data_IF_560626460689
#
_entry.id   IF_560626460689
#
_cell.length_a   1.000
_cell.length_b   1.000
_cell.length_c   1.000
_cell.angle_alpha   90.00
_cell.angle_beta   90.00
_cell.angle_gamma   90.00
#
_symmetry.space_group_name_H-M   'P 1'
#
loop_
_entity.id
_entity.type
_entity.pdbx_description
1 polymer ?
#
# COMPACT_ATOMS: atom_id res chain seq x y z
N UNK A 1 -9.88 -5.06 17.82
CA UNK A 1 -9.25 -4.27 17.40
C UNK A 1 -8.79 -3.35 16.31
N UNK A 2 -9.16 -1.98 17.02
CA UNK A 2 -8.91 -0.98 15.77
C UNK A 2 -8.03 -0.94 14.48
N UNK A 3 -8.62 -0.60 13.22
CA UNK A 3 -8.15 -0.74 12.28
C UNK A 3 -7.12 0.42 12.54
N UNK A 4 -6.13 0.21 11.73
CA UNK A 4 -5.05 1.59 12.22
C UNK A 4 -5.43 2.19 10.64
N UNK A 5 -5.75 3.56 11.22
CA UNK A 5 -6.26 4.18 9.99
C UNK A 5 -5.02 4.65 9.13
N UNK A 6 -5.20 4.48 7.49
CA UNK A 6 -3.88 4.90 6.59
C UNK A 6 -4.01 6.61 6.26
N UNK A 7 -2.78 7.00 6.35
CA UNK A 7 -2.40 8.20 6.00
C UNK A 7 -2.60 8.39 4.35
N UNK A 8 -2.70 9.79 4.19
CA UNK A 8 -2.28 10.21 2.87
C UNK A 8 -0.86 8.97 2.09
N UNK A 9 0.40 9.03 2.48
CA UNK A 9 1.09 8.63 1.92
C UNK A 9 1.17 6.77 2.15
N UNK A 10 0.40 6.52 2.81
CA UNK A 10 0.41 4.86 3.15
C UNK A 10 -1.07 4.39 1.78
N UNK A 11 -1.48 5.08 1.94
CA UNK A 11 -2.87 5.38 0.17
C UNK A 11 -2.14 5.49 -0.88
N UNK A 12 -1.10 6.42 -0.82
CA UNK A 12 -0.14 6.85 -2.17
C UNK A 12 0.63 5.56 -2.45
N UNK A 13 1.08 4.49 -1.63
CA UNK A 13 2.10 3.76 -1.43
C UNK A 13 0.98 2.43 -2.34
N UNK A 14 -0.11 2.21 -1.56
CA UNK A 14 -0.99 1.82 -2.34
C UNK A 14 -1.30 1.44 -3.52
N UNK A 15 -1.58 2.60 -3.82
CA UNK A 15 -2.26 3.00 -5.70
C UNK A 15 -0.89 3.06 -6.02
N UNK A 16 0.80 3.20 -5.74
CA UNK A 16 1.94 2.54 -6.60
C UNK A 16 1.85 1.44 -6.68
N UNK A 17 1.86 0.31 -5.88
CA UNK A 17 1.85 -0.66 -5.28
C UNK A 17 1.01 -1.72 -6.10
N UNK A 18 -0.50 -0.98 -6.49
CA UNK A 18 -1.55 -1.37 -7.81
C UNK A 18 -1.37 -1.24 -9.12
N UNK A 19 -0.24 -0.41 -9.28
CA UNK A 19 -0.57 0.41 -10.68
C UNK A 19 -0.58 1.42 -11.21
N UNK A 20 -1.37 2.45 -10.27
CA UNK A 20 -2.38 3.59 -10.38
C UNK A 20 -1.66 4.86 -10.57
N UNK A 21 -0.29 4.45 -10.05
CA UNK A 21 0.92 5.90 -10.15
C UNK A 21 2.37 4.93 -10.64
N UNK A 22 2.14 4.62 -12.09
CA UNK A 22 3.06 4.31 -12.63
C UNK A 22 4.24 4.97 -13.16
N UNK A 23 4.30 6.53 -12.89
CA UNK A 23 5.14 7.56 -13.11
C UNK A 23 5.94 7.78 -11.71
N UNK A 24 4.82 7.34 -10.72
CA UNK A 24 6.06 8.04 -9.27
C UNK A 24 7.23 7.55 -8.92
N UNK A 25 7.90 8.94 -8.44
CA UNK A 25 9.36 8.23 -8.27
C UNK A 25 9.85 8.30 -6.53
N UNK A 26 10.71 6.88 -6.70
CA UNK A 26 11.04 6.59 -5.40
C UNK A 26 10.89 7.77 -4.17
N UNK A 27 10.69 7.95 -2.90
CA UNK A 27 10.75 9.16 -2.03
C UNK A 27 10.84 8.52 -0.76
N UNK A 28 11.59 9.63 0.11
CA UNK A 28 12.26 8.81 1.51
C UNK A 28 11.24 8.33 2.53
N UNK A 29 10.10 8.42 2.05
CA UNK A 29 8.83 7.79 2.90
C UNK A 29 8.29 6.98 2.51
N UNK A 30 8.67 6.31 1.80
CA UNK A 30 8.26 4.83 1.05
C UNK A 30 8.29 3.31 2.09
N UNK A 31 10.28 3.74 2.20
CA UNK A 31 10.49 2.62 3.38
C UNK A 31 9.70 2.39 4.90
N UNK A 32 9.48 3.36 5.22
CA UNK A 32 8.59 3.50 6.18
C UNK A 32 7.04 2.70 5.77
N UNK A 33 6.31 3.49 4.95
CA UNK A 33 4.93 2.89 4.70
C UNK A 33 5.07 1.87 4.06
N UNK A 34 6.25 1.11 3.37
CA UNK A 34 6.11 -0.52 2.95
C UNK A 34 6.08 -1.80 4.26
N UNK A 35 6.82 -1.07 5.11
CA UNK A 35 7.15 -1.63 6.70
C UNK A 35 5.71 -1.82 7.13
N UNK A 36 4.92 -0.72 7.22
CA UNK A 36 3.79 -0.34 7.84
C UNK A 36 2.99 -1.04 7.37
N UNK A 37 2.75 -1.28 5.84
CA UNK A 37 1.59 -1.99 4.94
C UNK A 37 2.02 -3.64 5.13
N UNK A 38 3.20 -3.84 5.13
CA UNK A 38 3.34 -4.73 5.09
C UNK A 38 3.08 -5.85 6.80
N UNK A 39 3.41 -4.64 7.95
CA UNK A 39 2.84 -5.43 8.64
C UNK A 39 1.25 -5.31 9.05
N UNK A 40 0.50 -4.85 8.49
CA UNK A 40 -0.95 -4.38 8.11
C UNK A 40 -1.51 -5.59 7.05
N UNK A 41 -0.23 -6.92 6.46
CA UNK A 41 -0.86 -7.62 5.26
C UNK A 41 -1.32 -6.80 4.56
N UNK A 42 -1.34 -5.85 3.69
CA UNK A 42 -1.93 -4.87 2.89
C UNK A 42 -0.90 -5.28 1.47
N UNK A 43 0.54 -5.39 1.76
CA UNK A 43 1.45 -5.47 0.83
C UNK A 43 2.30 -7.12 1.19
N UNK A 44 3.10 -7.71 0.14
CA UNK A 44 4.16 -8.36 0.27
C UNK A 44 5.21 -8.13 0.55
N UNK A 45 6.42 -8.35 1.31
CA UNK A 45 8.10 -8.66 1.79
C UNK A 45 8.46 -8.97 0.71
N UNK A 46 9.21 -8.11 -0.33
CA UNK A 46 10.40 -8.87 -1.29
C UNK A 46 10.65 -8.21 -2.09
N UNK A 47 11.73 -8.64 -3.53
CA UNK A 47 12.22 -7.42 -4.34
C UNK A 47 11.35 -6.83 -5.11
N UNK A 48 9.99 -7.14 -5.24
CA UNK A 48 9.15 -7.21 -5.88
C UNK A 48 7.72 -6.54 -4.57
N UNK A 49 7.91 -5.70 -3.94
CA UNK A 49 6.56 -5.66 -3.24
C UNK A 49 5.18 -5.66 -4.41
N UNK A 50 4.10 -6.39 -3.79
CA UNK A 50 2.79 -6.64 -4.65
C UNK A 50 1.85 -6.54 -3.38
N UNK A 51 0.95 -5.80 -4.15
CA UNK A 51 -0.32 -5.09 -3.11
C UNK A 51 -1.41 -5.87 -2.88
N UNK A 52 -1.52 -6.92 -1.45
CA UNK A 52 -2.59 -7.99 -1.39
C UNK A 52 -4.09 -7.66 -1.57
N UNK A 53 -4.95 -8.70 -1.42
CA UNK A 53 -6.42 -8.59 -1.55
C UNK A 53 -6.84 -7.29 -0.62
N UNK A 54 -6.25 -7.58 0.53
CA UNK A 54 -6.72 -6.86 1.95
C UNK A 54 -6.49 -4.97 1.61
N UNK A 55 -4.85 -5.12 0.61
CA UNK A 55 -4.25 -3.94 0.16
C UNK A 55 -5.19 -3.30 -0.98
N UNK A 56 -6.10 -3.87 -1.48
CA UNK A 56 -6.62 -3.31 -2.58
C UNK A 56 -8.09 -2.97 -2.42
N UNK A 57 -8.66 -3.80 -1.47
CA UNK A 57 -9.74 -3.11 -0.40
C UNK A 57 -9.46 -2.18 0.47
N UNK A 58 -8.53 -2.44 1.25
CA UNK A 58 -8.07 -0.78 1.80
C UNK A 58 -7.63 0.45 0.99
N UNK A 59 -7.88 0.50 -0.49
CA UNK A 59 -7.67 1.56 -1.47
C UNK A 59 -9.13 1.51 -1.68
N UNK A 60 -10.19 0.54 -1.30
CA UNK A 60 -11.34 1.32 -1.91
C UNK A 60 -11.81 0.92 -2.94
N UNK A 61 -10.93 -0.13 -4.07
CA UNK A 61 -11.38 -0.56 -4.85
C UNK A 61 -12.31 -2.05 -4.41
N UNK A 62 -13.87 -1.38 -4.02
CA UNK A 62 -14.98 -2.42 -4.42
C UNK A 62 -15.48 -2.57 -5.46
N UNK A 63 -14.95 -3.95 -6.18
CA UNK A 63 -14.92 -4.69 -7.25
C UNK A 63 -17.16 -4.91 -6.21
N UNK A 64 -17.75 -4.38 -7.33
CA UNK A 64 -18.93 -4.40 -7.44
C UNK A 64 -19.21 -6.39 -7.77
#
# INVERSE_FOLDING_TARGET
MAKPELNEYDRKMLGILNGDLPNEMWGAWWSPCLEFLYGLGLCTKGPNFQITAEGRHALGEQSE
#
